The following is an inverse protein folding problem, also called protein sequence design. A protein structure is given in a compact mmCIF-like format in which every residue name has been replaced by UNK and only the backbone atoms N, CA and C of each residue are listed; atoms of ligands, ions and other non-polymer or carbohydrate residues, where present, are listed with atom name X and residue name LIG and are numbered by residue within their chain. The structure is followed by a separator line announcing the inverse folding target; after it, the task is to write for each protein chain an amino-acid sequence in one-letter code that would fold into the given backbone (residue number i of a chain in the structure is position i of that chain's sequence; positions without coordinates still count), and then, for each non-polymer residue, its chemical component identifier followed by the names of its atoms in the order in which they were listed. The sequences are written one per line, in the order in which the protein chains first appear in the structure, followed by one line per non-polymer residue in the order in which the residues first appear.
data_IF_306589154632
#
_entry.id   IF_306589154632
#
_cell.length_a   1.000
_cell.length_b   1.000
_cell.length_c   1.000
_cell.angle_alpha   90.00
_cell.angle_beta   90.00
_cell.angle_gamma   90.00
#
_symmetry.space_group_name_H-M   'P 1'
#
loop_
_entity.id
_entity.type
_entity.pdbx_description
1 polymer ?
#
# COMPACT_ATOMS: atom_id res chain seq x y z
N UNK A 1 -19.13 27.50 -13.72
CA UNK A 1 -18.32 26.48 -13.95
C UNK A 1 -18.74 24.96 -14.00
N UNK A 2 -19.40 24.75 -15.12
CA UNK A 2 -20.03 23.21 -15.28
C UNK A 2 -19.03 21.92 -14.87
N UNK A 3 -17.65 22.16 -15.27
CA UNK A 3 -16.63 21.81 -15.19
C UNK A 3 -15.89 21.09 -14.31
N UNK A 4 -15.91 21.84 -12.98
CA UNK A 4 -15.73 21.79 -11.84
C UNK A 4 -16.09 21.87 -10.94
N UNK A 5 -17.31 20.96 -10.84
CA UNK A 5 -18.39 20.38 -9.63
C UNK A 5 -18.06 19.26 -8.86
N UNK A 6 -17.26 19.25 -8.15
CA UNK A 6 -17.00 18.56 -6.96
C UNK A 6 -18.36 18.25 -6.21
N UNK A 7 -19.12 16.67 -6.46
CA UNK A 7 -20.48 16.20 -6.10
C UNK A 7 -20.03 15.90 -4.55
N UNK A 8 -19.04 14.83 -4.11
CA UNK A 8 -19.01 14.65 -2.62
C UNK A 8 -17.34 14.38 -2.81
N UNK A 9 -17.04 14.10 -1.24
CA UNK A 9 -15.54 13.65 -1.19
C UNK A 9 -15.58 12.90 0.29
N UNK A 10 -15.02 11.77 0.24
CA UNK A 10 -14.50 11.42 1.42
C UNK A 10 -13.50 10.29 1.35
N UNK A 11 -12.67 9.76 2.86
CA UNK A 11 -11.61 9.45 2.82
C UNK A 11 -11.47 8.46 4.21
N UNK A 12 -10.24 8.04 4.71
CA UNK A 12 -9.49 7.51 5.48
C UNK A 12 -8.69 8.88 5.78
N UNK A 13 -8.59 9.44 6.82
CA UNK A 13 -7.31 10.31 7.16
C UNK A 13 -6.15 9.73 8.01
N UNK A 14 -6.81 8.50 8.24
CA UNK A 14 -5.55 7.41 8.79
C UNK A 14 -5.27 6.64 8.41
N UNK A 15 -5.33 5.96 7.04
CA UNK A 15 -5.06 5.25 6.17
C UNK A 15 -4.03 5.81 4.97
N UNK A 16 -2.79 5.23 4.84
CA UNK A 16 -1.33 5.35 4.15
C UNK A 16 -1.00 4.19 3.66
N UNK A 17 0.32 5.01 2.81
CA UNK A 17 1.15 3.90 2.64
C UNK A 17 1.71 3.15 3.60
N UNK A 18 1.74 3.70 4.70
CA UNK A 18 3.25 3.17 5.93
C UNK A 18 2.13 2.27 6.85
N UNK A 19 0.92 1.93 6.55
CA UNK A 19 0.00 1.10 6.94
C UNK A 19 0.36 -0.16 6.79
N UNK A 20 0.89 -0.23 5.33
CA UNK A 20 0.75 -1.40 4.47
C UNK A 20 2.39 -1.99 4.38
N UNK A 21 3.35 -0.85 4.51
CA UNK A 21 5.00 -0.89 5.36
C UNK A 21 4.67 -1.96 6.49
N UNK A 22 3.61 -1.00 7.63
CA UNK A 22 4.16 -1.68 8.77
C UNK A 22 3.44 -3.34 8.69
N UNK A 23 2.79 -3.79 8.16
CA UNK A 23 2.41 -4.92 7.86
C UNK A 23 3.32 -5.80 7.81
N UNK A 24 4.29 -5.30 6.58
CA UNK A 24 5.66 -6.07 6.47
C UNK A 24 6.27 -6.65 7.53
N UNK A 25 6.43 -5.13 8.51
CA UNK A 25 7.16 -5.47 9.12
C UNK A 25 7.01 -6.15 10.29
N UNK A 26 5.52 -6.23 10.87
CA UNK A 26 4.75 -7.32 11.96
C UNK A 26 5.32 -8.05 11.71
N UNK A 27 5.05 -9.06 9.86
CA UNK A 27 5.27 -10.48 9.51
C UNK A 27 6.79 -10.40 9.99
N UNK A 28 7.72 -9.53 9.61
CA UNK A 28 9.11 -10.11 9.59
C UNK A 28 9.69 -9.83 11.06
N UNK A 29 9.30 -9.16 11.87
CA UNK A 29 9.72 -9.39 13.48
C UNK A 29 9.21 -10.73 14.17
N UNK A 30 7.67 -11.02 13.56
CA UNK A 30 7.36 -12.12 14.28
C UNK A 30 8.20 -13.20 13.77
N UNK A 31 8.00 -13.36 12.11
CA UNK A 31 9.14 -14.74 11.51
C UNK A 31 10.57 -14.69 12.49
N UNK A 32 10.98 -13.14 12.80
CA UNK A 32 12.84 -13.41 13.11
C UNK A 32 12.40 -13.90 14.56
N UNK A 33 11.43 -13.51 15.43
CA UNK A 33 11.40 -14.37 16.26
C UNK A 33 10.69 -15.33 16.80
N UNK A 34 10.21 -16.01 16.06
CA UNK A 34 9.53 -17.39 15.95
C UNK A 34 11.05 -17.73 15.84
N UNK A 35 12.20 -17.83 14.70
CA UNK A 35 12.78 -18.04 13.95
C UNK A 35 14.28 -18.14 14.85
N UNK A 36 14.86 -17.03 15.74
CA UNK A 36 15.95 -16.92 16.49
C UNK A 36 15.13 -16.32 17.94
N UNK A 37 14.30 -16.40 18.68
CA UNK A 37 13.81 -15.89 19.92
C UNK A 37 13.74 -14.55 20.53
N UNK A 38 14.54 -13.47 19.15
CA UNK A 38 14.61 -12.23 19.46
C UNK A 38 13.79 -11.07 18.87
N UNK A 39 13.19 -10.14 19.51
CA UNK A 39 12.48 -9.50 19.10
C UNK A 39 12.78 -7.93 18.57
N UNK A 40 12.75 -8.13 17.90
CA UNK A 40 13.25 -6.62 17.15
C UNK A 40 13.11 -5.50 16.95
N UNK A 41 11.79 -5.47 17.33
CA UNK A 41 11.17 -3.97 17.53
C UNK A 41 11.44 -3.06 18.79
N UNK A 42 12.64 -3.81 19.57
CA UNK A 42 13.18 -3.45 20.68
C UNK A 42 14.14 -2.67 20.25
N UNK A 43 14.89 -3.17 18.98
CA UNK A 43 15.90 -2.52 18.79
C UNK A 43 15.74 -0.99 17.18
N UNK A 44 15.77 0.31 17.86
CA UNK A 44 15.82 1.33 17.09
C UNK A 44 16.28 1.27 16.06
N UNK A 45 18.00 0.51 15.08
CA UNK A 45 18.62 0.57 14.25
C UNK A 45 17.86 -0.37 13.28
N UNK A 46 17.13 -1.71 13.94
CA UNK A 46 16.52 -2.73 13.83
C UNK A 46 15.54 -3.07 12.52
N UNK A 47 14.41 -1.44 13.85
CA UNK A 47 13.57 -0.65 13.23
C UNK A 47 13.55 -0.13 11.84
N UNK A 48 14.45 0.80 12.25
CA UNK A 48 15.02 1.78 10.71
C UNK A 48 15.21 0.60 9.47
N UNK A 49 15.99 -0.24 9.85
CA UNK A 49 16.02 -0.96 8.41
C UNK A 49 15.43 -1.55 7.59
N UNK A 50 14.32 -2.29 9.17
CA UNK A 50 13.10 -2.65 8.50
C UNK A 50 11.49 -2.20 7.86
N UNK A 51 11.60 -0.79 8.41
CA UNK A 51 11.36 0.33 7.68
C UNK A 51 11.28 0.38 6.25
N UNK A 52 13.03 0.82 5.87
CA UNK A 52 13.41 0.61 4.93
C UNK A 52 13.18 -0.21 3.66
N UNK A 53 13.12 -1.77 4.36
CA UNK A 53 12.98 -3.15 3.38
C UNK A 53 11.61 -2.98 3.65
N UNK A 54 10.47 -2.64 4.19
CA UNK A 54 9.19 -2.74 4.00
C UNK A 54 8.64 -2.26 2.66
N UNK A 55 9.47 -0.31 2.55
CA UNK A 55 8.70 -0.05 1.55
C UNK A 55 9.59 -0.17 0.59
N UNK A 56 10.51 -0.54 0.55
CA UNK A 56 11.06 -0.99 -0.94
C UNK A 56 10.67 -2.27 -1.37
N UNK A 57 10.25 -3.50 -0.35
CA UNK A 57 9.12 -4.19 -0.61
C UNK A 57 8.37 -3.85 -1.53
N UNK A 58 7.37 -3.04 -0.78
CA UNK A 58 6.26 -2.93 -1.13
C UNK A 58 5.99 -2.57 -2.27
N UNK A 59 7.23 -1.55 -3.18
CA UNK A 59 7.20 -1.14 -4.25
C UNK A 59 7.53 -2.33 -5.51
N UNK A 60 9.15 -2.89 -5.15
CA UNK A 60 8.92 -4.00 -5.57
C UNK A 60 7.56 -4.92 -5.98
N UNK A 61 6.93 -5.68 -4.68
CA UNK A 61 5.89 -6.03 -5.39
C UNK A 61 4.77 -5.77 -6.29
N UNK A 62 4.91 -4.34 -6.50
CA UNK A 62 3.74 -3.92 -7.44
C UNK A 62 4.15 -3.94 -9.02
N UNK A 63 5.46 -4.60 -9.10
CA UNK A 63 5.91 -4.94 -10.08
C UNK A 63 6.28 -6.32 -10.65
N UNK A 64 7.01 -6.91 -9.68
CA UNK A 64 7.07 -8.54 -9.11
C UNK A 64 5.89 -9.52 -8.45
N UNK A 65 6.36 -11.08 -8.95
CA UNK A 65 5.41 -11.47 -7.70
C UNK A 65 6.02 -11.91 -6.66
N UNK A 66 7.00 -11.80 -6.34
CA UNK A 66 8.19 -12.43 -5.24
C UNK A 66 9.09 -10.86 -4.94
N UNK A 67 9.93 -10.81 -3.78
CA UNK A 67 11.13 -10.07 -3.71
C UNK A 67 11.71 -10.92 -2.00
N UNK A 68 12.81 -10.50 -2.18
CA UNK A 68 14.08 -10.97 -1.20
C UNK A 68 13.92 -10.07 -0.43
N UNK A 69 14.00 -9.99 1.30
CA UNK A 69 14.42 -9.17 2.29
C UNK A 69 15.73 -9.75 2.61
N UNK A 70 16.50 -9.32 2.56
CA UNK A 70 17.63 -9.46 2.79
C UNK A 70 18.83 -8.50 3.91
N UNK A 71 18.29 -8.50 5.15
CA UNK A 71 18.99 -7.85 5.71
C UNK A 71 20.30 -8.47 6.66
N UNK A 72 21.58 -7.97 6.66
CA UNK A 72 22.76 -8.89 7.26
C UNK A 72 23.00 -8.28 8.30
N UNK A 73 23.57 -8.49 9.76
CA UNK A 73 23.56 -8.06 10.56
C UNK A 73 22.90 -6.87 11.15
N UNK A 74 21.30 -7.61 11.31
CA UNK A 74 19.83 -7.15 11.71
C UNK A 74 20.26 -6.68 13.46
N UNK A 75 20.79 -8.04 14.01
CA UNK A 75 21.01 -7.56 15.40
C UNK A 75 21.88 -8.64 15.97
N UNK A 76 22.77 -8.60 16.63
CA UNK A 76 23.54 -9.10 17.74
C UNK A 76 23.29 -9.71 18.59
N UNK A 77 23.61 -11.40 19.14
CA UNK A 77 23.09 -12.10 20.33
C UNK A 77 24.34 -12.02 21.38
N UNK A 78 24.55 -13.00 22.30
CA UNK A 78 25.89 -13.29 22.75
C UNK A 78 26.60 -14.73 22.21
N UNK A 79 25.87 -15.38 21.26
CA UNK A 79 25.93 -16.43 19.99
C UNK A 79 26.73 -15.68 18.96
N UNK A 80 26.45 -13.92 18.90
CA UNK A 80 26.96 -13.57 17.60
C UNK A 80 25.91 -12.53 16.82
N UNK A 81 26.26 -12.26 15.39
CA UNK A 81 25.29 -11.77 14.43
C UNK A 81 24.44 -12.54 13.98
N UNK A 82 23.13 -11.90 13.92
CA UNK A 82 21.95 -13.08 12.87
C UNK A 82 21.69 -11.74 12.23
N UNK A 83 21.46 -12.43 11.13
CA UNK A 83 20.78 -12.09 9.96
C UNK A 83 19.13 -12.08 9.44
N UNK A 84 18.60 -11.16 9.05
CA UNK A 84 17.24 -11.38 8.46
C UNK A 84 17.39 -11.85 7.21
N UNK A 85 16.99 -12.94 6.26
CA UNK A 85 16.56 -13.29 5.13
C UNK A 85 15.29 -13.91 4.57
N UNK A 86 14.24 -13.21 4.24
CA UNK A 86 13.14 -13.77 3.52
C UNK A 86 12.57 -13.21 2.39
N UNK A 87 11.75 -14.38 2.01
CA UNK A 87 11.06 -14.41 1.05
C UNK A 87 9.30 -14.16 0.78
N UNK A 88 9.52 -12.25 0.74
CA UNK A 88 7.53 -12.11 0.31
C UNK A 88 7.21 -12.19 -0.87
N UNK A 89 6.03 -13.20 -1.34
CA UNK A 89 4.98 -12.89 -2.12
C UNK A 89 4.37 -12.16 -2.50
N UNK A 90 3.69 -11.39 -3.42
CA UNK A 90 2.51 -10.85 -3.70
C UNK A 90 1.13 -11.44 -2.90
N UNK A 91 1.12 -12.71 -2.79
CA UNK A 91 0.00 -13.04 -2.34
C UNK A 91 0.06 -13.29 -0.76
N UNK A 92 1.30 -13.11 -0.23
CA UNK A 92 1.24 -13.13 1.52
C UNK A 92 1.25 -11.59 1.38
N UNK A 93 1.70 -10.79 1.28
CA UNK A 93 1.74 -9.27 1.16
C UNK A 93 0.13 -8.76 1.26
N UNK A 94 -0.67 -9.33 0.31
CA UNK A 94 -2.03 -9.31 -0.07
C UNK A 94 -2.94 -9.62 0.94
N UNK A 95 -2.32 -10.92 1.28
CA UNK A 95 -3.09 -11.50 2.62
C UNK A 95 -3.20 -10.43 3.76
N UNK A 96 -1.66 -10.48 4.07
CA UNK A 96 -1.39 -9.21 5.34
C UNK A 96 -1.66 -7.98 5.50
N UNK A 97 -2.29 -7.02 4.02
CA UNK A 97 -3.14 -5.81 3.87
C UNK A 97 -4.49 -6.20 3.84
N UNK A 98 -5.22 -7.09 3.93
CA UNK A 98 -6.49 -7.77 2.92
C UNK A 98 -7.24 -6.30 3.89
N UNK A 99 -7.26 -6.49 5.01
CA UNK A 99 -8.31 -5.19 6.17
C UNK A 99 -7.97 -4.03 5.54
N UNK A 100 -6.60 -3.84 5.35
CA UNK A 100 -6.11 -1.89 4.89
C UNK A 100 -6.95 -1.75 3.38
N UNK A 101 -7.24 -2.90 2.67
CA UNK A 101 -7.80 -2.81 1.59
C UNK A 101 -9.29 -3.02 1.56
N UNK A 102 -9.85 -3.35 2.72
CA UNK A 102 -11.48 -3.20 2.59
C UNK A 102 -11.67 -1.84 3.53
N UNK A 103 -10.66 -1.42 4.13
CA UNK A 103 -11.23 0.05 5.09
C UNK A 103 -11.23 1.44 3.55
N UNK A 104 -10.34 0.85 2.60
CA UNK A 104 -10.34 1.66 0.68
C UNK A 104 -11.86 1.42 0.20
N UNK A 105 -12.47 0.57 0.69
CA UNK A 105 -14.22 0.08 -0.33
C UNK A 105 -15.23 1.34 0.41
N UNK A 106 -15.24 1.83 1.94
CA UNK A 106 -16.15 2.12 2.89
C UNK A 106 -16.32 3.45 2.26
N UNK A 107 -15.06 4.56 2.08
CA UNK A 107 -14.76 5.70 1.71
C UNK A 107 -15.15 6.18 0.42
N UNK A 108 -15.27 4.98 -0.70
CA UNK A 108 -15.21 5.18 -2.27
C UNK A 108 -16.88 4.50 -2.14
N UNK A 109 -17.58 3.84 -1.36
CA UNK A 109 -19.16 3.75 -1.62
C UNK A 109 -20.11 4.65 -1.18
N UNK A 110 -19.13 5.14 -0.07
CA UNK A 110 -19.77 6.81 0.44
C UNK A 110 -20.07 7.97 -0.49
N UNK A 111 -18.77 7.87 -0.79
CA UNK A 111 -18.38 9.10 -1.95
C UNK A 111 -19.61 8.98 -3.32
N UNK A 112 -19.84 7.34 -3.41
CA UNK A 112 -20.88 7.57 -4.70
C UNK A 112 -22.16 7.81 -3.92
N UNK A 113 -22.53 7.59 -3.23
CA UNK A 113 -24.15 7.79 -2.17
C UNK A 113 -24.28 9.20 -2.18
N UNK A 114 -23.42 9.90 -1.60
CA UNK A 114 -23.43 11.41 -1.09
C UNK A 114 -23.50 11.96 -2.54
N UNK A 115 -22.73 11.62 -3.63
CA UNK A 115 -22.67 12.38 -4.84
C UNK A 115 -24.21 12.05 -5.31
N UNK A 116 -25.13 11.19 -5.15
CA UNK A 116 -26.27 11.02 -5.96
C UNK A 116 -26.67 9.91 -6.97
N UNK A 117 -25.24 9.39 -6.54
CA UNK A 117 -25.13 8.40 -8.46
C UNK A 117 -24.76 7.04 -7.67
N UNK A 118 -24.62 5.75 -8.93
CA UNK A 118 -24.65 4.75 -8.55
C UNK A 118 -23.05 4.46 -9.24
N UNK A 119 -22.78 2.96 -9.12
CA UNK A 119 -21.26 2.98 -9.56
C UNK A 119 -21.55 2.62 -11.18
N UNK A 120 -22.09 2.47 -11.90
CA UNK A 120 -22.51 2.52 -13.22
C UNK A 120 -22.38 4.06 -13.48
N UNK A 121 -23.07 5.19 -13.26
CA UNK A 121 -22.63 6.39 -13.65
C UNK A 121 -21.17 6.96 -13.34
N UNK A 122 -20.59 6.06 -13.06
CA UNK A 122 -18.85 6.39 -13.18
C UNK A 122 -18.39 6.39 -14.70
N UNK A 123 -17.91 7.64 -15.08
CA UNK A 123 -17.42 7.29 -16.29
C UNK A 123 -15.70 6.62 -16.95
N UNK A 124 -14.97 7.40 -15.96
CA UNK A 124 -13.39 7.63 -15.51
C UNK A 124 -13.34 7.26 -14.30
N UNK A 125 -12.52 6.77 -13.74
CA UNK A 125 -11.35 6.87 -12.38
C UNK A 125 -9.99 7.45 -12.64
N UNK A 126 -9.63 8.06 -11.68
CA UNK A 126 -8.54 8.50 -12.39
C UNK A 126 -7.78 8.53 -10.74
N UNK A 127 -6.84 7.10 -10.59
CA UNK A 127 -5.83 7.32 -9.79
C UNK A 127 -4.80 8.23 -9.29
N UNK A 128 -4.37 8.47 -8.31
CA UNK A 128 -3.85 9.52 -7.53
C UNK A 128 -3.00 9.06 -6.22
N UNK A 129 -1.42 8.83 -6.27
CA UNK A 129 -0.50 8.83 -5.59
C UNK A 129 -0.23 7.43 -5.69
N UNK A 130 1.49 7.33 -4.82
CA UNK A 130 2.22 5.91 -5.34
C UNK A 130 1.37 4.90 -4.64
N UNK A 131 0.77 5.18 -3.48
CA UNK A 131 0.24 3.74 -3.04
C UNK A 131 -0.77 3.21 -4.09
N UNK A 132 -1.65 3.84 -5.11
CA UNK A 132 -2.37 3.27 -6.27
C UNK A 132 -1.62 2.37 -7.55
N UNK A 133 -0.25 2.40 -6.95
CA UNK A 133 0.42 1.32 -8.36
C UNK A 133 0.18 0.19 -7.68
N UNK A 134 0.34 0.03 -6.33
CA UNK A 134 -0.30 -1.62 -5.79
C UNK A 134 -1.45 -2.26 -7.11
N UNK A 135 -0.97 -3.29 -7.38
CA UNK A 135 -2.15 -4.29 -7.92
C UNK A 135 -3.38 -4.46 -7.63
N UNK A 136 -3.44 -4.72 -5.82
CA UNK A 136 -4.72 -4.73 -5.09
C UNK A 136 -5.88 -3.28 -5.25
N UNK A 137 -5.09 -2.61 -5.07
CA UNK A 137 -6.16 -1.41 -5.40
C UNK A 137 -6.83 -1.41 -6.74
N UNK A 138 -5.63 -1.14 -8.03
CA UNK A 138 -6.18 -1.37 -9.14
C UNK A 138 -7.15 -2.06 -9.49
N UNK A 139 -7.27 -3.55 -9.06
CA UNK A 139 -8.04 -4.66 -8.96
C UNK A 139 -9.93 -3.84 -8.08
N UNK A 140 -9.68 -3.82 -7.12
CA UNK A 140 -10.01 -3.51 -5.91
C UNK A 140 -11.12 -2.85 -6.57
N UNK A 141 -10.07 -1.03 -7.39
CA UNK A 141 -10.98 -0.22 -8.31
C UNK A 141 -11.98 -0.90 -9.45
N UNK A 142 -11.29 -1.65 -10.15
CA UNK A 142 -11.98 -2.69 -10.97
C UNK A 142 -13.76 -3.41 -10.50
N UNK A 143 -13.22 -3.88 -9.34
CA UNK A 143 -14.47 -4.64 -8.87
C UNK A 143 -15.62 -3.73 -8.99
N UNK A 144 -15.06 -2.47 -7.78
CA UNK A 144 -16.09 -1.49 -7.59
C UNK A 144 -16.58 -1.05 -8.61
N UNK A 145 -16.14 -0.43 -9.93
CA UNK A 145 -16.71 0.20 -10.96
C UNK A 145 -16.98 -0.65 -12.27
N UNK A 146 -16.86 -1.55 -12.03
CA UNK A 146 -16.49 -2.35 -13.68
C UNK A 146 -16.05 -1.63 -14.76
N UNK A 147 -15.13 -0.75 -14.30
CA UNK A 147 -14.14 -0.26 -15.23
C UNK A 147 -12.22 -0.10 -14.83
N UNK A 148 -11.83 -0.70 -15.83
CA UNK A 148 -10.28 -0.04 -15.76
C UNK A 148 -10.28 1.34 -15.53
N UNK A 149 -9.01 1.92 -14.30
CA UNK A 149 -8.52 3.22 -13.89
C UNK A 149 -7.89 3.55 -15.31
N UNK A 150 -8.28 4.92 -15.33
CA UNK A 150 -7.57 5.54 -16.23
C UNK A 150 -5.49 5.71 -16.27
N UNK A 151 -5.46 4.87 -17.64
CA UNK A 151 -3.96 4.72 -17.75
C UNK A 151 -3.26 6.32 -18.23
N UNK A 152 -3.41 7.02 -18.23
CA UNK A 152 -3.25 7.90 -19.55
C UNK A 152 -2.31 8.91 -18.50
N UNK A 153 -2.49 8.66 -16.92
CA UNK A 153 -1.89 9.67 -16.26
C UNK A 153 -1.08 9.29 -15.21
N UNK A 154 0.26 10.24 -14.23
CA UNK A 154 1.06 9.27 -13.82
C UNK A 154 0.46 9.38 -12.66
N UNK A 155 0.43 8.86 -11.61
CA UNK A 155 0.02 8.97 -10.33
C UNK A 155 0.53 9.78 -9.54
N UNK A 156 1.80 9.98 -9.52
CA UNK A 156 2.27 10.88 -8.70
C UNK A 156 2.73 12.52 -9.12
N UNK A 157 2.24 12.24 -10.58
CA UNK A 157 2.50 13.44 -11.45
C UNK A 157 0.92 14.49 -11.71
N UNK A 158 -0.23 13.48 -11.37
CA UNK A 158 -1.68 13.90 -12.09
C UNK A 158 -1.85 15.50 -11.34
N UNK A 159 -1.65 15.46 -10.25
CA UNK A 159 -2.34 16.60 -9.46
C UNK A 159 -1.74 17.96 -10.02
N UNK A 160 -0.23 17.75 -9.76
CA UNK A 160 0.16 19.10 -10.62
C UNK A 160 0.24 19.42 -11.95
N UNK A 161 0.28 18.37 -13.23
CA UNK A 161 -0.60 17.85 -14.18
C UNK A 161 -1.44 18.73 -14.44
N UNK A 162 -2.75 18.21 -13.53
CA UNK A 162 -4.02 18.99 -13.41
C UNK A 162 -4.25 20.91 -13.25
N UNK A 163 -3.49 20.85 -11.85
CA UNK A 163 -2.93 22.29 -11.91
C UNK A 163 -2.62 23.23 -12.87
N UNK A 164 -1.53 22.76 -13.47
CA UNK A 164 -1.07 23.31 -14.71
C UNK A 164 -1.96 23.59 -16.01
N UNK A 165 -3.00 22.52 -16.47
CA UNK A 165 -3.93 22.94 -17.30
C UNK A 165 -4.95 23.65 -17.10
N UNK A 166 -4.96 24.27 -15.94
CA UNK A 166 -6.56 24.71 -14.72
C UNK A 166 -5.77 26.38 -15.27
#
# INVERSE_FOLDING_TARGET
DVYKRQKSTHGDTSLGGDDWDQRIIDWLVDSFKSAHGVDLSKDNMAVQRLKEAAEKAKIELSQVQQTQINLPFITATADGPLHLDEQLTRAKFQELTADLLDRCRVPFEQAIVDAGLTKGDVDHVVLVGGSTRMPAVVDLVKEMTGNDPHKGVNPDEVVAIGAAVQ
#
